data_IF_881202648238
#
_entry.id   IF_881202648238
#
_cell.length_a   1.000
_cell.length_b   1.000
_cell.length_c   1.000
_cell.angle_alpha   90.00
_cell.angle_beta   90.00
_cell.angle_gamma   90.00
#
_symmetry.space_group_name_H-M   'P 1'
#
loop_
_entity.id
_entity.type
_entity.pdbx_description
1 polymer ?
#
# COMPACT_ATOMS: atom_id res chain seq x y z
N UNK A 1 5.71 1.77 -15.61
CA UNK A 1 5.52 3.28 -15.50
C UNK A 1 5.31 3.95 -14.21
N UNK A 2 5.16 4.95 -13.92
CA UNK A 2 5.31 5.73 -12.67
C UNK A 2 3.92 6.22 -12.60
N UNK A 3 3.74 6.39 -11.50
CA UNK A 3 2.33 7.28 -11.05
C UNK A 3 2.55 8.63 -10.07
N UNK A 4 2.26 9.99 -10.84
CA UNK A 4 2.54 10.84 -9.73
C UNK A 4 0.78 11.54 -9.64
N UNK A 5 0.95 11.80 -8.25
CA UNK A 5 -0.26 12.01 -7.33
C UNK A 5 -0.09 13.18 -7.11
N UNK A 6 -0.65 14.42 -7.71
CA UNK A 6 -0.20 15.78 -7.06
C UNK A 6 -1.44 16.47 -6.76
N UNK A 7 -1.51 17.00 -5.78
CA UNK A 7 -2.11 17.76 -4.89
C UNK A 7 -1.37 19.14 -4.80
N UNK A 8 -2.18 20.53 -4.84
CA UNK A 8 -1.92 21.62 -4.68
C UNK A 8 -1.69 21.78 -3.16
N UNK A 9 -1.88 21.37 -2.64
CA UNK A 9 -1.46 21.54 -1.01
C UNK A 9 -0.59 20.77 -0.14
N UNK A 10 -0.49 19.52 -0.70
CA UNK A 10 0.48 18.17 -0.17
C UNK A 10 1.48 18.47 -0.95
N UNK A 11 1.80 19.23 -2.25
CA UNK A 11 3.09 18.34 -3.16
C UNK A 11 2.34 17.14 -4.11
N UNK A 12 4.03 16.44 -4.52
CA UNK A 12 3.27 15.16 -5.06
C UNK A 12 3.95 13.84 -4.68
N UNK A 13 3.54 12.94 -4.57
CA UNK A 13 3.37 11.81 -4.82
C UNK A 13 3.87 10.72 -5.61
N UNK A 14 5.23 10.20 -5.59
CA UNK A 14 5.21 9.42 -6.93
C UNK A 14 5.54 8.05 -6.32
N UNK A 15 4.76 6.93 -6.93
CA UNK A 15 5.37 5.63 -6.74
C UNK A 15 4.54 4.84 -7.78
N UNK A 16 5.35 3.81 -7.86
CA UNK A 16 5.27 2.25 -8.71
C UNK A 16 4.41 2.25 -9.18
N UNK A 17 3.78 1.80 -10.67
CA UNK A 17 2.52 1.67 -11.10
C UNK A 17 1.44 0.61 -10.36
N UNK A 18 2.54 -0.92 -9.89
CA UNK A 18 2.38 -2.08 -9.09
C UNK A 18 1.40 -1.80 -8.24
N UNK A 19 1.70 -0.42 -7.11
CA UNK A 19 0.93 0.17 -5.95
C UNK A 19 0.21 0.89 -6.31
N UNK A 20 0.55 1.91 -7.27
CA UNK A 20 -0.60 2.87 -7.58
C UNK A 20 -1.95 2.14 -7.57
N UNK A 21 -2.31 1.14 -9.00
CA UNK A 21 -3.07 0.65 -9.38
C UNK A 21 -3.55 -0.09 -8.56
N UNK A 22 -2.77 -1.21 -7.73
CA UNK A 22 -3.52 -1.60 -6.20
C UNK A 22 -3.73 -0.41 -5.24
N UNK A 23 -3.68 0.26 -4.93
CA UNK A 23 -4.10 1.66 -3.82
C UNK A 23 -5.51 2.01 -4.88
N UNK A 24 -5.29 2.38 -6.13
CA UNK A 24 -6.68 2.80 -6.72
C UNK A 24 -7.75 1.53 -6.79
N UNK A 25 -7.51 0.08 -6.82
CA UNK A 25 -8.41 -0.58 -6.97
C UNK A 25 -8.86 -1.06 -5.48
N UNK A 26 -8.28 -0.28 -4.49
CA UNK A 26 -8.69 -0.70 -2.86
C UNK A 26 -9.79 0.40 -2.35
N UNK A 27 -9.23 1.19 -3.06
CA UNK A 27 -9.99 2.87 -3.32
C UNK A 27 -11.26 2.46 -3.93
N UNK A 28 -11.88 1.89 -4.79
CA UNK A 28 -12.75 1.79 -5.69
C UNK A 28 -12.80 2.48 -7.04
N UNK A 29 -11.55 2.76 -7.61
CA UNK A 29 -10.88 3.64 -8.62
C UNK A 29 -10.68 2.62 -9.49
N UNK A 30 -11.16 3.03 -10.68
CA UNK A 30 -10.24 2.62 -11.84
C UNK A 30 -9.02 2.61 -12.23
N UNK A 31 -8.24 2.38 -12.34
CA UNK A 31 -6.60 2.43 -12.51
C UNK A 31 -6.70 3.26 -14.02
N UNK A 32 -5.76 4.06 -14.43
CA UNK A 32 -6.02 4.97 -15.55
C UNK A 32 -5.10 5.61 -15.68
N UNK A 33 -4.83 6.36 -16.50
CA UNK A 33 -3.83 7.18 -17.08
C UNK A 33 -4.00 8.58 -16.28
N UNK A 34 -5.03 8.87 -16.91
CA UNK A 34 -5.38 10.12 -15.69
C UNK A 34 -6.82 9.98 -14.64
N UNK A 35 -6.71 10.58 -13.82
CA UNK A 35 -8.03 10.61 -12.69
C UNK A 35 -7.52 11.71 -11.52
N UNK A 36 -9.18 11.73 -11.09
CA UNK A 36 -9.19 12.78 -9.84
C UNK A 36 -9.63 12.30 -8.74
N UNK A 37 -9.58 12.49 -7.46
CA UNK A 37 -10.21 12.46 -6.06
C UNK A 37 -10.46 13.34 -5.79
N UNK A 38 -11.63 13.99 -5.18
CA UNK A 38 -12.61 15.01 -4.54
C UNK A 38 -12.59 15.10 -3.02
N UNK A 39 -11.80 15.83 -2.44
CA UNK A 39 -12.01 16.03 -0.62
C UNK A 39 -12.96 15.33 -0.22
N UNK A 40 -14.54 15.42 -1.03
CA UNK A 40 -15.24 14.40 0.12
C UNK A 40 -15.25 13.12 -0.33
N UNK A 41 -14.24 12.42 -0.84
CA UNK A 41 -14.52 10.99 -1.14
C UNK A 41 -13.18 10.83 -0.47
N UNK A 42 -12.12 11.59 -0.03
CA UNK A 42 -10.98 11.42 0.99
C UNK A 42 -11.25 10.78 1.74
N UNK A 43 -11.58 10.77 3.03
CA UNK A 43 -12.05 10.26 4.54
C UNK A 43 -12.99 8.98 4.19
N UNK A 44 -13.47 8.46 3.05
CA UNK A 44 -13.73 7.06 2.51
C UNK A 44 -12.53 6.15 1.96
N UNK A 45 -12.18 6.91 1.23
CA UNK A 45 -11.16 6.29 0.66
C UNK A 45 -9.56 5.88 1.93
N UNK A 46 -9.76 6.86 2.58
CA UNK A 46 -8.27 6.28 3.99
C UNK A 46 -9.03 5.47 4.41
N UNK A 47 -10.28 5.37 4.79
CA UNK A 47 -10.25 4.36 5.79
C UNK A 47 -10.20 2.80 4.74
N UNK A 48 -10.95 3.05 3.88
CA UNK A 48 -10.58 2.02 3.13
C UNK A 48 -9.45 1.41 2.94
N UNK A 49 -8.73 2.25 2.58
CA UNK A 49 -6.59 1.81 2.54
C UNK A 49 -6.12 0.95 4.08
N UNK A 50 -6.78 1.88 4.81
CA UNK A 50 -6.56 1.35 6.52
C UNK A 50 -6.93 0.33 6.78
N UNK A 51 -8.26 -0.34 6.75
CA UNK A 51 -8.67 -1.57 6.48
C UNK A 51 -8.01 -2.22 5.87
N UNK A 52 -7.73 -2.28 4.57
CA UNK A 52 -7.26 -2.84 3.65
C UNK A 52 -5.28 -3.20 4.33
N UNK A 53 -4.31 -2.33 4.77
CA UNK A 53 -3.27 -2.91 5.14
C UNK A 53 -3.10 -3.47 6.49
N UNK A 54 -4.48 -3.32 7.19
CA UNK A 54 -4.78 -4.34 8.56
C UNK A 54 -5.18 -5.64 7.76
N UNK A 55 -6.14 -5.88 7.12
CA UNK A 55 -6.32 -7.46 6.23
C UNK A 55 -5.28 -7.70 5.69
N UNK A 56 -4.56 -7.13 5.15
CA UNK A 56 -2.89 -7.54 4.81
C UNK A 56 -1.84 -7.71 6.04
N UNK A 57 -1.75 -7.30 6.86
CA UNK A 57 -0.86 -7.50 8.16
C UNK A 57 -1.25 -8.75 8.62
N UNK A 58 -2.49 -8.89 8.78
CA UNK A 58 -3.63 -9.96 9.96
C UNK A 58 -3.50 -11.28 8.59
N UNK A 59 -3.50 -10.62 7.77
CA UNK A 59 -2.48 -12.24 6.28
C UNK A 59 -1.43 -12.69 6.30
N UNK A 60 -0.43 -12.15 6.60
CA UNK A 60 0.78 -12.13 6.87
C UNK A 60 1.19 -12.67 8.60
N UNK A 61 0.48 -12.42 8.98
CA UNK A 61 0.70 -13.03 10.84
C UNK A 61 0.44 -14.45 10.38
N UNK A 62 -0.96 -14.55 10.27
CA UNK A 62 -1.30 -15.53 9.88
C UNK A 62 -0.99 -16.74 8.83
N UNK A 63 0.45 -16.21 8.17
CA UNK A 63 0.94 -17.26 7.01
C UNK A 63 1.98 -17.47 7.87
N UNK A 64 2.64 -16.79 9.04
CA UNK A 64 4.03 -16.66 9.51
C UNK A 64 3.79 -17.52 10.48
N UNK A 65 2.52 -17.70 11.10
CA UNK A 65 2.42 -18.69 12.01
C UNK A 65 1.57 -20.42 11.37
N UNK A 66 1.01 -20.53 10.22
CA UNK A 66 0.92 -21.62 9.89
C UNK A 66 2.51 -22.14 9.60
N UNK A 67 3.38 -21.38 9.13
CA UNK A 67 4.99 -21.53 8.64
C UNK A 67 5.73 -22.26 10.12
N UNK A 68 5.12 -22.07 10.89
CA UNK A 68 5.73 -22.51 12.33
C UNK A 68 5.30 -23.74 13.09
N UNK A 69 4.25 -24.46 12.26
CA UNK A 69 3.43 -25.28 12.64
C UNK A 69 4.29 -26.78 11.79
N UNK A 70 4.46 -26.53 10.61
CA UNK A 70 5.65 -27.17 9.70
C UNK A 70 7.08 -27.66 9.69
N UNK A 71 7.43 -27.57 10.99
CA UNK A 71 9.16 -27.86 11.42
C UNK A 71 8.48 -29.22 11.77
N UNK A 72 9.18 -30.57 11.25
CA UNK A 72 9.46 -32.00 11.86
C UNK A 72 10.66 -31.29 12.09
N UNK A 73 11.26 -31.64 13.22
CA UNK A 73 12.94 -31.82 13.97
C UNK A 73 13.66 -32.56 13.11
N UNK A 74 14.77 -32.46 12.50
CA UNK A 74 15.50 -33.60 11.70
C UNK A 74 16.96 -32.78 12.16
N UNK A 75 17.70 -33.21 12.98
CA UNK A 75 19.26 -33.28 13.05
C UNK A 75 19.61 -33.32 11.90
N UNK A 76 20.94 -32.22 11.19
CA UNK A 76 21.74 -32.78 10.39
C UNK A 76 22.35 -31.14 10.06
N UNK A 77 23.65 -31.24 10.02
CA UNK A 77 24.41 -29.61 9.52
C UNK A 77 24.76 -29.84 8.30
N UNK A 78 23.80 -28.94 7.44
CA UNK A 78 24.36 -28.43 6.10
C UNK A 78 24.55 -26.80 6.52
N UNK A 79 25.59 -25.93 6.07
CA UNK A 79 25.33 -24.73 6.33
C UNK A 79 24.71 -24.22 5.12
N UNK A 80 24.19 -22.56 5.51
CA UNK A 80 23.82 -22.21 4.40
C UNK A 80 22.17 -21.90 4.07
N UNK A 81 21.60 -22.08 4.21
CA UNK A 81 19.81 -22.22 3.67
C UNK A 81 19.29 -20.85 4.22
N UNK A 82 20.18 -19.65 3.98
CA UNK A 82 20.36 -18.23 4.16
C UNK A 82 19.42 -17.40 3.14
N UNK A 83 18.01 -18.47 2.51
CA UNK A 83 17.69 -17.66 0.91
C UNK A 83 16.43 -16.89 1.52
N UNK A 84 16.90 -15.72 1.35
CA UNK A 84 16.05 -14.52 0.74
C UNK A 84 15.03 -14.00 1.90
N UNK A 85 15.38 -13.69 3.28
CA UNK A 85 14.42 -12.82 3.85
C UNK A 85 14.69 -11.12 3.48
N UNK A 86 14.63 -10.94 2.18
CA UNK A 86 14.29 -9.31 1.58
C UNK A 86 13.27 -9.09 2.24
N UNK A 87 13.25 -8.22 3.46
CA UNK A 87 11.65 -7.33 3.36
C UNK A 87 10.79 -7.38 2.38
N UNK A 88 9.71 -7.92 2.05
CA UNK A 88 9.17 -7.39 1.15
C UNK A 88 8.26 -6.06 1.26
N UNK A 89 8.74 -5.13 0.79
CA UNK A 89 7.77 -3.87 1.52
C UNK A 89 6.24 -4.25 1.03
N UNK A 90 5.77 -4.33 2.89
CA UNK A 90 4.33 -4.67 2.90
C UNK A 90 3.58 -3.17 2.49
N UNK A 91 2.12 -3.64 1.88
CA UNK A 91 1.34 -3.04 1.15
C UNK A 91 1.22 -1.41 2.09
N UNK A 92 1.34 -1.79 3.77
CA UNK A 92 0.88 -0.45 4.55
C UNK A 92 2.50 0.36 4.54
N UNK A 93 3.29 0.09 4.39
CA UNK A 93 4.88 1.09 4.11
C UNK A 93 4.75 1.63 2.82
N UNK A 94 4.11 0.78 1.87
CA UNK A 94 4.15 1.64 0.52
C UNK A 94 2.52 2.85 0.04
N UNK A 95 1.90 2.30 1.09
CA UNK A 95 0.71 3.33 1.11
C UNK A 95 0.43 4.11 1.60
N UNK A 96 1.65 4.74 3.19
CA UNK A 96 1.55 5.23 3.74
C UNK A 96 1.53 6.95 3.34
N UNK A 97 2.66 7.07 2.42
CA UNK A 97 2.52 8.37 2.12
C UNK A 97 1.87 9.09 1.18
N UNK A 98 0.63 8.06 0.34
CA UNK A 98 -0.92 8.34 -0.09
C UNK A 98 -1.66 8.40 0.76
N UNK A 99 -1.85 7.97 1.61
CA UNK A 99 -2.54 8.22 3.26
C UNK A 99 -2.44 9.14 3.73
N UNK A 100 -1.02 9.82 3.92
CA UNK A 100 -0.88 11.13 4.13
C UNK A 100 -1.25 12.46 3.61
N UNK A 101 -0.92 12.28 1.92
CA UNK A 101 -1.16 13.04 0.95
C UNK A 101 -3.11 12.99 1.09
N UNK A 102 -3.98 11.86 1.25
CA UNK A 102 -5.69 12.31 0.96
C UNK A 102 -5.79 13.11 2.99
N UNK A 103 -4.83 12.50 3.80
CA UNK A 103 -5.76 13.38 4.84
C UNK A 103 -5.05 14.74 4.82
N UNK A 104 -3.85 15.26 4.36
CA UNK A 104 -3.73 16.35 4.21
C UNK A 104 -4.22 17.16 3.19
N UNK A 105 -4.53 16.41 2.05
CA UNK A 105 -5.75 17.15 0.98
C UNK A 105 -6.98 17.47 1.42
N UNK A 106 -7.51 16.56 2.14
CA UNK A 106 -9.07 16.70 2.81
C UNK A 106 -8.55 17.58 3.99
N UNK A 107 -8.07 18.01 4.65
CA UNK A 107 -7.79 19.38 5.61
C UNK A 107 -7.76 20.57 5.31
N UNK A 108 -7.35 20.57 3.84
CA UNK A 108 -6.96 21.66 3.05
C UNK A 108 -8.09 21.85 2.00
N UNK A 109 -9.01 20.97 1.97
CA UNK A 109 -10.70 21.03 1.08
C UNK A 109 -9.81 21.25 -0.84
N UNK A 110 -8.30 19.87 -0.68
CA UNK A 110 -7.98 19.97 -2.20
C UNK A 110 -7.83 18.56 -2.93
N UNK A 111 -8.36 18.99 -4.08
CA UNK A 111 -8.26 17.32 -5.03
C UNK A 111 -6.87 17.21 -5.47
N UNK A 112 -7.01 16.32 -5.19
CA UNK A 112 -5.73 15.16 -6.16
C UNK A 112 -6.21 14.75 -7.47
N UNK A 113 -4.66 14.98 -8.23
CA UNK A 113 -5.11 14.39 -9.54
C UNK A 113 -3.76 13.64 -10.19
N UNK A 114 -3.80 12.90 -11.53
CA UNK A 114 -2.77 12.32 -11.94
C UNK A 114 -3.06 12.14 -13.66
N UNK A 115 -2.04 12.07 -14.21
CA UNK A 115 -2.04 12.24 -15.57
C UNK A 115 -1.95 13.59 -16.17
N UNK A 116 -1.99 14.11 -15.53
CA UNK A 116 -2.48 16.05 -15.87
C UNK A 116 -0.83 16.31 -16.08
#
# INVERSE_FOLDING_TARGET
MIYEFKCRATGTVVMTQKVAERILAIIGKEPGSQGIILPDRMPDAIRTLEAAVEAEREAERRAKESTKEAAPEDEGEDEGAEKDRTPVVSLGQRAWPFIQMLKDAAAAEREITWGV
#
